data_IF_863645930006
#
_entry.id   IF_863645930006
#
_cell.length_a   1.000
_cell.length_b   1.000
_cell.length_c   1.000
_cell.angle_alpha   90.00
_cell.angle_beta   90.00
_cell.angle_gamma   90.00
#
_symmetry.space_group_name_H-M   'P 1'
#
loop_
_entity.id
_entity.type
_entity.pdbx_description
1 polymer ?
#
# COMPACT_ATOMS: atom_id res chain seq x y z
N UNK A 1 4.73 -39.04 37.06
CA UNK A 1 4.22 -38.34 36.04
C UNK A 1 4.96 -37.80 35.06
N UNK A 2 5.32 -38.54 34.21
CA UNK A 2 6.38 -38.27 32.95
C UNK A 2 5.64 -37.35 31.83
N UNK A 3 5.90 -36.18 31.93
CA UNK A 3 5.51 -35.83 30.44
C UNK A 3 6.34 -35.87 29.20
N UNK A 4 5.59 -36.71 28.38
CA UNK A 4 6.58 -37.30 27.15
C UNK A 4 6.30 -36.30 26.27
N UNK A 5 7.75 -35.57 26.01
CA UNK A 5 8.18 -35.39 24.69
C UNK A 5 7.67 -35.40 23.50
N UNK A 6 6.91 -34.48 23.25
CA UNK A 6 6.28 -34.52 22.16
C UNK A 6 7.14 -34.57 20.71
N UNK A 7 6.95 -35.45 19.88
CA UNK A 7 7.86 -35.90 18.72
C UNK A 7 7.77 -34.70 17.42
N UNK A 8 8.67 -34.43 17.12
CA UNK A 8 8.66 -33.02 16.18
C UNK A 8 7.56 -33.64 15.16
N UNK A 9 7.60 -34.76 14.33
CA UNK A 9 5.93 -35.12 13.86
C UNK A 9 4.96 -34.64 14.52
N UNK A 10 4.43 -34.79 15.67
CA UNK A 10 2.85 -34.53 16.80
C UNK A 10 3.20 -32.50 16.68
N UNK A 11 4.34 -32.33 16.91
CA UNK A 11 4.39 -30.21 16.75
C UNK A 11 4.26 -30.13 15.53
N UNK A 12 4.16 -31.30 14.17
CA UNK A 12 4.29 -30.71 12.71
C UNK A 12 2.64 -30.53 12.78
N UNK A 13 2.56 -32.13 12.98
CA UNK A 13 0.63 -32.59 13.11
C UNK A 13 -0.17 -31.45 13.55
N UNK A 14 0.07 -30.55 14.88
CA UNK A 14 -0.43 -29.32 15.29
C UNK A 14 -0.59 -28.55 14.50
N UNK A 15 0.90 -28.01 13.93
CA UNK A 15 1.41 -26.90 12.87
C UNK A 15 0.34 -27.04 12.08
N UNK A 16 0.26 -28.42 11.49
CA UNK A 16 -0.69 -28.02 10.18
C UNK A 16 -2.25 -27.64 10.16
N UNK A 17 -2.44 -28.95 11.54
CA UNK A 17 -3.64 -28.38 12.02
C UNK A 17 -4.28 -27.02 11.99
N UNK A 18 -3.32 -26.16 12.54
CA UNK A 18 -3.28 -25.19 13.20
C UNK A 18 -3.50 -24.05 11.79
N UNK A 19 -2.23 -24.47 11.26
CA UNK A 19 -2.35 -23.32 9.69
C UNK A 19 -3.70 -23.92 8.66
N UNK A 20 -3.99 -25.21 9.19
CA UNK A 20 -5.53 -25.38 8.03
C UNK A 20 -7.00 -24.59 8.77
N UNK A 21 -6.89 -24.48 10.56
CA UNK A 21 -7.78 -23.67 10.75
C UNK A 21 -7.74 -22.47 10.30
N UNK A 22 -6.68 -21.68 10.33
CA UNK A 22 -6.42 -20.14 10.06
C UNK A 22 -6.32 -20.13 8.38
N UNK A 23 -7.12 -20.98 7.15
CA UNK A 23 -7.19 -21.03 5.70
C UNK A 23 -5.66 -20.70 5.44
N UNK A 24 -4.57 -21.44 5.99
CA UNK A 24 -3.02 -21.20 5.70
C UNK A 24 -2.86 -22.50 4.96
N UNK A 25 -2.54 -22.70 3.63
CA UNK A 25 -2.39 -24.19 3.00
C UNK A 25 -0.85 -25.13 3.44
N UNK A 26 -1.23 -26.41 4.23
CA UNK A 26 0.05 -26.42 4.30
C UNK A 26 1.30 -27.25 3.95
N UNK A 27 2.67 -26.46 4.26
CA UNK A 27 3.77 -26.89 3.27
C UNK A 27 4.33 -28.08 3.12
N UNK A 28 3.90 -28.87 2.32
CA UNK A 28 4.38 -29.83 1.46
C UNK A 28 5.78 -29.55 0.96
N UNK A 29 6.72 -30.05 1.06
CA UNK A 29 7.84 -29.84 0.19
C UNK A 29 9.10 -29.31 1.34
N UNK A 30 9.76 -30.12 1.18
CA UNK A 30 11.53 -30.09 1.67
C UNK A 30 12.33 -28.88 0.94
N UNK A 31 12.62 -28.23 1.65
CA UNK A 31 13.49 -27.34 1.24
C UNK A 31 14.92 -27.65 1.42
N UNK A 32 15.56 -28.71 0.35
CA UNK A 32 16.76 -29.13 0.46
C UNK A 32 17.77 -28.05 0.44
N UNK A 33 18.63 -27.97 1.96
CA UNK A 33 19.60 -26.83 2.23
C UNK A 33 20.44 -26.40 0.94
N UNK A 34 20.67 -25.56 -0.08
CA UNK A 34 22.26 -25.19 -1.24
C UNK A 34 23.28 -26.23 0.03
N UNK A 35 23.55 -27.13 -0.92
CA UNK A 35 25.09 -27.09 -0.74
C UNK A 35 26.19 -26.26 -1.08
N UNK A 36 26.99 -25.53 -0.55
CA UNK A 36 28.43 -24.77 -0.77
C UNK A 36 28.88 -25.71 -2.10
N UNK A 37 28.54 -24.56 -2.70
CA UNK A 37 29.80 -25.49 -4.39
C UNK A 37 29.67 -23.96 -5.63
N UNK A 38 30.60 -23.01 -5.10
CA UNK A 38 31.05 -22.21 -6.14
C UNK A 38 31.52 -22.18 -7.57
N UNK A 39 30.02 -22.47 -8.01
CA UNK A 39 30.47 -21.71 -9.66
C UNK A 39 29.62 -21.02 -10.46
N UNK A 40 30.76 -19.68 -10.71
CA UNK A 40 30.33 -18.82 -11.87
C UNK A 40 29.51 -19.58 -12.40
N UNK A 41 28.09 -19.78 -12.70
CA UNK A 41 27.62 -19.78 -14.19
C UNK A 41 26.57 -18.45 -14.86
N UNK A 42 27.30 -17.98 -15.49
CA UNK A 42 26.07 -17.13 -16.30
C UNK A 42 25.08 -17.98 -16.72
N UNK A 43 23.96 -17.46 -16.70
CA UNK A 43 22.53 -17.23 -17.14
C UNK A 43 22.40 -18.39 -18.23
N UNK A 44 21.57 -19.65 -18.14
CA UNK A 44 21.06 -20.14 -19.28
C UNK A 44 19.26 -20.23 -19.03
N UNK A 45 18.72 -19.97 -18.34
CA UNK A 45 17.53 -20.07 -17.68
C UNK A 45 16.39 -19.02 -18.23
N UNK A 46 16.87 -18.53 -18.82
CA UNK A 46 15.64 -16.59 -19.10
C UNK A 46 16.17 -16.56 -20.31
N UNK A 47 15.54 -17.49 -21.66
CA UNK A 47 14.80 -16.40 -22.88
C UNK A 47 13.21 -16.11 -22.66
N UNK A 48 13.17 -15.00 -21.77
CA UNK A 48 11.35 -14.69 -21.82
C UNK A 48 10.35 -14.89 -23.27
N UNK A 49 10.23 -16.03 -23.83
CA UNK A 49 9.68 -16.14 -25.06
C UNK A 49 7.98 -15.40 -24.76
N UNK A 50 7.93 -14.51 -25.11
CA UNK A 50 6.38 -13.93 -24.55
C UNK A 50 5.27 -14.01 -25.57
N UNK A 51 5.38 -15.18 -26.13
CA UNK A 51 4.43 -16.63 -26.99
C UNK A 51 3.89 -17.20 -25.44
N UNK A 52 4.99 -17.28 -24.10
CA UNK A 52 4.05 -18.45 -23.37
C UNK A 52 4.06 -17.25 -22.18
N UNK A 53 2.79 -17.35 -21.49
CA UNK A 53 3.27 -16.72 -20.29
C UNK A 53 3.76 -17.52 -18.94
N UNK A 54 4.78 -16.96 -18.70
CA UNK A 54 5.44 -17.36 -17.03
C UNK A 54 4.76 -16.80 -15.76
N UNK A 55 3.73 -18.01 -15.10
CA UNK A 55 2.75 -17.55 -13.86
C UNK A 55 3.88 -17.83 -13.10
N UNK A 56 3.42 -16.98 -11.99
CA UNK A 56 4.58 -16.58 -10.82
C UNK A 56 3.71 -16.94 -9.29
N UNK A 57 4.42 -17.76 -8.58
CA UNK A 57 3.66 -17.08 -7.20
C UNK A 57 4.16 -15.63 -6.64
N UNK A 58 3.36 -15.17 -6.98
CA UNK A 58 3.48 -13.82 -6.06
C UNK A 58 3.71 -13.49 -4.14
N UNK A 59 3.11 -14.52 -3.93
CA UNK A 59 1.96 -14.53 -2.28
C UNK A 59 3.89 -14.29 -1.83
N UNK A 60 4.57 -15.21 -2.05
CA UNK A 60 6.34 -15.35 -0.82
C UNK A 60 6.72 -14.11 -1.34
N UNK A 61 6.98 -13.31 -0.43
CA UNK A 61 8.28 -12.48 -0.07
C UNK A 61 9.33 -13.19 -0.84
N UNK A 62 10.06 -12.51 -1.75
CA UNK A 62 11.38 -12.78 -1.88
C UNK A 62 12.01 -11.13 -1.83
N UNK A 63 13.50 -11.59 -0.37
CA UNK A 63 14.33 -10.17 -0.64
C UNK A 63 15.05 -9.54 -1.50
N UNK A 64 15.66 -10.57 -2.14
CA UNK A 64 16.15 -10.19 -3.28
C UNK A 64 15.34 -9.98 -4.57
N UNK A 65 14.27 -10.10 -5.09
CA UNK A 65 13.50 -9.97 -5.96
C UNK A 65 12.68 -8.97 -5.82
N UNK A 66 11.35 -8.52 -6.98
CA UNK A 66 10.60 -7.89 -6.91
C UNK A 66 9.10 -8.45 -6.12
N UNK A 67 8.33 -7.59 -5.03
CA UNK A 67 7.30 -8.57 -4.78
C UNK A 67 6.29 -7.58 -5.36
N UNK A 68 4.67 -8.10 -4.66
CA UNK A 68 3.55 -7.19 -4.87
C UNK A 68 3.65 -6.90 -3.23
N UNK A 69 2.71 -5.77 -2.90
CA UNK A 69 2.81 -5.18 -1.84
C UNK A 69 1.66 -6.57 -1.56
N UNK A 70 1.87 -6.48 0.13
CA UNK A 70 0.94 -7.11 1.17
C UNK A 70 1.56 -8.50 1.06
N UNK A 71 2.86 -8.73 0.33
CA UNK A 71 3.18 -10.31 0.79
C UNK A 71 4.41 -10.52 1.71
N UNK A 72 4.87 -10.00 2.62
CA UNK A 72 5.81 -10.05 3.69
C UNK A 72 5.07 -10.28 4.76
N UNK A 73 5.76 -9.84 6.00
CA UNK A 73 5.16 -9.88 7.57
C UNK A 73 4.61 -9.01 8.07
N UNK A 74 3.70 -9.28 8.60
CA UNK A 74 3.29 -7.62 9.62
C UNK A 74 3.88 -7.47 11.29
N UNK A 75 4.15 -6.41 11.55
CA UNK A 75 4.69 -6.49 13.06
C UNK A 75 3.69 -6.73 14.18
N UNK A 76 3.76 -6.71 15.46
CA UNK A 76 3.16 -6.99 16.11
C UNK A 76 1.93 -6.21 16.15
N UNK A 77 2.40 -5.15 16.76
CA UNK A 77 1.06 -3.87 16.40
C UNK A 77 0.68 -3.48 15.19
N UNK A 78 1.04 -4.35 13.95
CA UNK A 78 0.53 -3.90 13.27
C UNK A 78 -1.09 -3.68 12.87
N UNK A 79 -2.13 -3.18 12.85
CA UNK A 79 -3.60 -2.98 12.49
C UNK A 79 -4.29 -3.39 14.22
N UNK A 80 -3.02 -3.19 15.60
CA UNK A 80 -3.62 -3.46 16.40
C UNK A 80 -4.38 -1.98 17.05
N UNK A 81 -5.29 -2.19 17.69
CA UNK A 81 -6.42 -0.60 18.30
C UNK A 81 -6.41 -0.99 19.58
N UNK A 82 -5.39 0.04 19.58
CA UNK A 82 -5.69 0.77 21.54
C UNK A 82 -7.19 1.10 21.88
N UNK A 83 -7.79 0.46 22.46
CA UNK A 83 -9.09 0.45 23.14
C UNK A 83 -9.20 2.20 24.05
N UNK A 84 -8.34 2.05 24.50
CA UNK A 84 -7.90 2.91 26.09
C UNK A 84 -7.09 4.52 25.05
N UNK A 85 -7.11 4.44 24.02
CA UNK A 85 -6.28 5.40 22.77
C UNK A 85 -6.93 6.05 21.88
N UNK A 86 -6.72 7.48 21.49
CA UNK A 86 -7.33 7.74 20.48
C UNK A 86 -7.29 9.10 20.07
N UNK A 87 -7.45 9.86 19.35
CA UNK A 87 -7.67 11.43 18.83
C UNK A 87 -9.11 11.94 19.26
N UNK A 88 -8.97 13.13 20.09
CA UNK A 88 -10.61 13.14 20.67
C UNK A 88 -10.75 14.67 21.09
N UNK A 89 -12.26 15.09 20.61
CA UNK A 89 -12.36 16.51 21.02
C UNK A 89 -13.59 16.05 22.47
N UNK A 90 -13.25 16.65 23.32
CA UNK A 90 -13.72 16.64 24.55
C UNK A 90 -14.33 17.80 25.04
N UNK A 91 -14.24 18.95 24.17
CA UNK A 91 -15.28 19.95 24.36
C UNK A 91 -17.06 19.39 24.23
N UNK A 92 -17.66 19.22 25.07
CA UNK A 92 -18.92 19.61 25.54
C UNK A 92 -20.25 20.59 25.62
N UNK A 93 -19.29 21.37 25.49
CA UNK A 93 -20.29 22.81 25.32
C UNK A 93 -21.01 22.98 24.01
N UNK A 94 -19.71 22.59 22.76
CA UNK A 94 -19.48 22.75 21.41
C UNK A 94 -20.58 21.22 21.04
N UNK A 95 -20.82 20.57 21.92
CA UNK A 95 -21.92 19.28 20.95
C UNK A 95 -23.01 19.48 21.40
N UNK A 96 -24.21 18.96 20.65
CA UNK A 96 -25.04 18.96 20.31
C UNK A 96 -26.09 18.63 21.47
N UNK A 97 -25.25 16.87 21.63
CA UNK A 97 -25.68 15.46 22.74
C UNK A 97 -25.08 15.37 23.66
N UNK A 98 -23.93 16.81 23.87
CA UNK A 98 -23.69 16.36 25.21
C UNK A 98 -22.42 15.44 25.36
N UNK A 99 -21.89 14.66 24.13
CA UNK A 99 -21.07 13.59 23.80
C UNK A 99 -19.95 14.56 23.58
N UNK A 100 -18.61 13.14 23.77
CA UNK A 100 -17.44 13.85 22.81
C UNK A 100 -17.03 13.08 21.80
N UNK A 101 -16.40 13.51 21.45
CA UNK A 101 -15.68 12.73 20.05
C UNK A 101 -14.66 12.00 20.08
N UNK A 102 -14.15 10.40 19.97
CA UNK A 102 -13.34 9.69 20.09
C UNK A 102 -13.06 9.45 18.60
N UNK A 103 -11.75 9.31 18.21
CA UNK A 103 -11.37 8.64 16.94
C UNK A 103 -9.65 7.39 17.27
N UNK A 104 -10.81 6.53 16.95
CA UNK A 104 -9.71 5.12 17.19
C UNK A 104 -8.82 4.67 16.01
N UNK A 105 -7.41 4.96 16.40
CA UNK A 105 -6.85 4.89 15.23
C UNK A 105 -6.03 3.30 14.95
N UNK A 106 -5.32 3.08 13.92
CA UNK A 106 -4.85 1.62 14.43
C UNK A 106 -3.34 2.08 14.13
N UNK A 107 -2.94 0.62 14.61
CA UNK A 107 -0.89 1.08 14.63
C UNK A 107 -0.96 0.36 12.74
N UNK A 108 -0.19 1.50 12.42
CA UNK A 108 0.86 1.33 10.96
C UNK A 108 1.90 1.43 10.74
N UNK A 109 2.32 0.34 10.54
CA UNK A 109 4.48 0.47 9.59
C UNK A 109 4.43 1.52 8.48
N UNK A 110 3.30 1.40 7.61
CA UNK A 110 3.81 1.83 6.25
C UNK A 110 4.57 1.46 5.78
N UNK A 111 4.78 0.02 5.87
CA UNK A 111 5.65 -1.01 4.61
C UNK A 111 4.68 -0.99 3.91
N UNK A 112 5.31 -1.10 2.69
CA UNK A 112 4.42 -2.23 1.07
C UNK A 112 4.24 -3.32 1.02
N UNK A 113 5.33 -3.98 2.13
CA UNK A 113 5.04 -5.07 2.61
C UNK A 113 4.27 -6.01 3.54
N UNK A 114 3.86 -5.17 4.45
CA UNK A 114 3.25 -5.34 5.14
C UNK A 114 0.94 -5.45 5.16
N UNK A 115 1.02 -7.03 5.37
CA UNK A 115 -0.20 -7.49 4.90
C UNK A 115 -1.89 -6.74 5.02
N UNK A 116 -1.08 -6.10 6.36
CA UNK A 116 -2.38 -5.32 7.17
C UNK A 116 -2.25 -3.92 6.83
N UNK A 117 -0.81 -3.39 6.66
CA UNK A 117 -0.75 -1.74 6.29
C UNK A 117 -0.46 -1.56 4.78
N UNK A 118 0.05 -2.27 4.01
CA UNK A 118 -0.13 -1.56 2.67
C UNK A 118 -0.75 -0.81 1.88
N UNK A 119 -2.10 -0.88 2.12
CA UNK A 119 -3.48 0.16 1.77
C UNK A 119 -3.29 1.71 2.32
N UNK A 120 -2.45 1.66 3.68
CA UNK A 120 -2.64 2.79 3.78
C UNK A 120 -0.83 3.49 3.49
N UNK A 121 0.05 2.54 3.52
CA UNK A 121 1.47 2.82 2.78
C UNK A 121 1.01 3.25 1.08
N UNK A 122 0.46 2.61 0.27
CA UNK A 122 0.08 3.01 -0.65
C UNK A 122 -0.86 4.52 -0.76
N UNK A 123 -1.92 4.78 -0.18
CA UNK A 123 -2.65 5.72 -0.23
C UNK A 123 -1.43 7.41 0.41
N UNK A 124 -0.77 6.65 1.37
CA UNK A 124 0.36 7.75 1.99
C UNK A 124 1.34 8.27 0.62
N UNK A 125 1.29 7.18 -0.37
CA UNK A 125 2.67 7.39 -1.09
C UNK A 125 1.38 8.30 -2.55
N UNK A 126 0.46 7.69 -3.31
CA UNK A 126 -0.52 8.23 -3.66
C UNK A 126 -0.77 9.76 -3.27
N UNK A 127 -0.97 10.42 -1.86
CA UNK A 127 -0.93 11.40 -1.47
C UNK A 127 0.02 12.46 -1.96
N UNK A 128 1.44 11.91 -1.23
CA UNK A 128 3.04 12.63 -2.24
C UNK A 128 2.52 13.07 -3.39
N UNK A 129 1.82 12.01 -4.45
CA UNK A 129 2.43 12.08 -5.25
C UNK A 129 0.93 13.39 -5.96
N UNK A 130 0.62 13.14 -5.54
CA UNK A 130 -0.62 14.32 -5.64
C UNK A 130 -0.43 15.55 -5.42
N UNK A 131 0.28 15.84 -3.89
CA UNK A 131 0.62 16.89 -3.41
C UNK A 131 1.85 17.56 -4.34
N UNK A 132 2.39 16.77 -5.04
CA UNK A 132 3.69 17.70 -6.31
C UNK A 132 2.53 17.87 -7.54
N UNK A 133 1.71 17.22 -7.45
CA UNK A 133 0.78 17.74 -8.82
C UNK A 133 -0.31 18.99 -8.35
N UNK A 134 -0.54 18.76 -7.28
CA UNK A 134 -1.18 20.40 -6.58
C UNK A 134 -0.55 21.40 -6.58
N UNK A 135 1.08 21.46 -6.35
CA UNK A 135 1.66 22.37 -5.25
C UNK A 135 2.49 22.52 -7.28
N UNK A 136 2.25 22.21 -8.18
CA UNK A 136 2.74 22.78 -9.50
C UNK A 136 1.41 23.61 -10.13
N UNK A 137 0.44 22.67 -10.04
CA UNK A 137 -0.88 23.51 -10.86
C UNK A 137 -1.63 24.70 -10.14
N UNK A 138 -1.47 25.00 -8.63
CA UNK A 138 -1.58 25.87 -8.03
C UNK A 138 -3.17 25.92 -7.53
N UNK A 139 -3.93 24.66 -8.18
CA UNK A 139 -5.14 24.30 -7.46
C UNK A 139 -5.10 22.86 -7.45
N UNK A 140 -6.25 21.74 -8.42
CA UNK A 140 -6.47 20.83 -7.67
C UNK A 140 -5.07 19.66 -8.89
N UNK A 141 -5.04 18.63 -8.42
CA UNK A 141 -3.93 17.77 -8.97
C UNK A 141 -3.61 17.70 -10.65
N UNK A 142 -5.38 17.50 -10.69
CA UNK A 142 -5.82 17.19 -12.42
C UNK A 142 -5.55 18.76 -13.46
N UNK A 143 -5.50 19.85 -12.88
CA UNK A 143 -5.52 20.96 -13.54
C UNK A 143 -4.71 21.32 -14.55
N UNK A 144 -4.73 21.80 -15.47
CA UNK A 144 -3.85 22.02 -16.61
C UNK A 144 -3.10 23.22 -16.22
N UNK A 145 -1.78 23.00 -16.38
CA UNK A 145 -0.67 23.80 -16.89
C UNK A 145 -0.56 24.65 -17.94
N UNK A 146 0.14 25.71 -17.34
CA UNK A 146 0.32 26.54 -19.08
C UNK A 146 1.72 25.80 -19.19
N UNK A 147 1.61 25.18 -20.67
CA UNK A 147 2.91 25.04 -21.52
C UNK A 147 3.30 23.15 -21.32
N UNK A 148 2.31 22.77 -20.16
CA UNK A 148 2.36 21.02 -19.36
C UNK A 148 0.86 20.34 -19.87
N UNK A 149 0.13 21.21 -19.81
CA UNK A 149 -1.43 20.60 -20.20
C UNK A 149 -1.77 20.28 -18.95
N UNK A 150 -2.79 18.85 -19.12
CA UNK A 150 -3.36 18.01 -18.24
C UNK A 150 -2.53 17.07 -17.40
N UNK A 151 -2.57 16.40 -16.50
CA UNK A 151 -1.91 14.92 -16.38
C UNK A 151 -2.54 13.92 -16.97
N UNK A 152 -2.06 12.82 -17.52
CA UNK A 152 -2.61 11.62 -18.56
C UNK A 152 -1.80 10.60 -17.46
N UNK A 153 -2.44 9.62 -17.29
CA UNK A 153 -1.78 8.11 -17.25
C UNK A 153 -1.06 7.54 -18.61
N UNK A 154 -0.43 6.99 -18.74
CA UNK A 154 0.61 6.43 -20.05
C UNK A 154 1.18 4.85 -19.49
N UNK A 155 0.94 3.94 -20.39
CA UNK A 155 1.65 2.63 -19.77
C UNK A 155 2.80 2.17 -20.92
N UNK A 156 4.06 2.20 -20.70
CA UNK A 156 4.99 1.33 -21.60
C UNK A 156 5.12 0.49 -21.24
N UNK A 157 4.40 -0.60 -21.85
CA UNK A 157 5.19 -2.25 -21.74
C UNK A 157 6.68 -2.61 -22.34
N UNK A 158 7.29 -3.44 -21.89
CA UNK A 158 8.71 -3.64 -22.06
C UNK A 158 8.47 -5.10 -23.07
N UNK A 159 9.59 -4.69 -24.39
CA UNK A 159 9.31 -5.55 -25.55
C UNK A 159 10.30 -7.14 -24.56
N UNK A 160 9.81 -8.04 -24.99
CA UNK A 160 10.60 -9.43 -24.80
C UNK A 160 12.13 -9.38 -24.55
N UNK A 161 12.71 -8.77 -25.40
CA UNK A 161 13.90 -8.78 -25.56
C UNK A 161 14.65 -8.30 -24.04
N UNK A 162 13.88 -6.71 -23.85
CA UNK A 162 14.75 -6.05 -22.56
C UNK A 162 13.95 -6.72 -21.47
N UNK A 163 13.12 -7.83 -20.97
CA UNK A 163 12.40 -8.02 -20.10
C UNK A 163 13.24 -8.36 -19.26
N UNK A 164 14.55 -8.86 -19.49
CA UNK A 164 15.81 -10.02 -18.32
C UNK A 164 15.83 -8.29 -18.24
N UNK A 165 16.41 -7.25 -18.39
CA UNK A 165 16.99 -5.85 -17.66
C UNK A 165 16.10 -6.19 -16.21
N UNK A 166 15.40 -6.33 -15.92
CA UNK A 166 14.32 -5.76 -15.04
C UNK A 166 15.37 -6.17 -13.65
N UNK A 167 16.18 -8.02 -13.68
CA UNK A 167 16.37 -8.05 -12.48
C UNK A 167 17.65 -7.60 -11.59
N UNK A 168 18.83 -7.27 -12.87
CA UNK A 168 20.03 -6.92 -12.42
C UNK A 168 20.47 -5.48 -13.13
N UNK A 169 19.52 -4.99 -13.97
CA UNK A 169 19.87 -3.83 -14.75
C UNK A 169 18.66 -2.43 -15.27
N UNK A 170 17.99 -2.76 -13.70
CA UNK A 170 16.72 -2.07 -14.13
C UNK A 170 16.92 -0.37 -14.37
N UNK A 171 18.03 0.40 -14.03
CA UNK A 171 18.65 1.47 -14.62
C UNK A 171 18.31 1.64 -16.02
N UNK A 172 19.03 0.79 -17.08
CA UNK A 172 19.35 0.66 -18.36
C UNK A 172 17.84 0.42 -18.39
N UNK A 173 16.72 -0.26 -18.37
CA UNK A 173 15.80 -0.35 -18.95
C UNK A 173 14.86 0.83 -18.28
N UNK A 174 15.48 1.77 -16.95
CA UNK A 174 14.94 3.14 -16.79
C UNK A 174 15.25 4.16 -17.87
N UNK A 175 16.15 4.27 -18.42
CA UNK A 175 17.22 5.31 -19.27
C UNK A 175 16.18 5.08 -20.63
N UNK A 176 15.86 3.82 -21.09
CA UNK A 176 14.93 3.27 -22.42
C UNK A 176 13.91 4.01 -22.51
N UNK A 177 13.38 3.65 -21.31
CA UNK A 177 11.36 3.96 -20.88
C UNK A 177 11.47 5.74 -20.80
N UNK A 178 12.81 6.73 -20.23
CA UNK A 178 12.54 7.83 -19.92
C UNK A 178 12.29 8.73 -21.41
N UNK A 179 13.92 8.17 -22.26
CA UNK A 179 13.68 8.46 -23.80
C UNK A 179 12.99 8.31 -24.17
N UNK A 180 11.73 7.17 -24.26
CA UNK A 180 10.78 7.05 -25.39
C UNK A 180 9.43 7.87 -24.33
N UNK A 181 9.43 8.28 -22.84
CA UNK A 181 8.08 9.25 -22.62
C UNK A 181 8.57 10.63 -23.38
N UNK A 182 10.00 10.75 -23.21
CA UNK A 182 10.48 12.30 -24.15
C UNK A 182 9.81 12.10 -25.20
N UNK A 183 10.36 11.16 -26.33
CA UNK A 183 9.96 10.84 -27.55
C UNK A 183 8.11 11.22 -27.92
N UNK A 184 7.55 10.82 -27.02
CA UNK A 184 5.93 10.51 -27.20
C UNK A 184 5.48 12.28 -26.54
N UNK A 185 6.25 13.10 -25.91
CA UNK A 185 5.88 14.33 -25.45
C UNK A 185 5.37 14.10 -23.92
N UNK A 186 5.81 13.86 -22.91
CA UNK A 186 5.31 13.38 -22.25
C UNK A 186 6.34 14.83 -20.86
N UNK A 187 6.18 15.70 -20.06
CA UNK A 187 6.69 16.90 -19.60
C UNK A 187 6.16 16.05 -18.01
N UNK A 188 7.39 16.48 -17.50
CA UNK A 188 7.12 16.23 -16.05
C UNK A 188 6.18 14.91 -15.14
N UNK A 189 6.77 13.45 -14.73
CA UNK A 189 5.78 12.96 -14.73
C UNK A 189 6.28 11.99 -13.38
N UNK A 190 6.14 11.19 -12.92
CA UNK A 190 6.22 9.94 -11.97
C UNK A 190 6.22 8.49 -12.54
N UNK A 191 7.04 7.26 -12.54
CA UNK A 191 7.07 6.20 -13.08
C UNK A 191 6.90 5.36 -12.16
N UNK A 192 6.37 4.14 -11.96
CA UNK A 192 5.50 2.96 -10.91
C UNK A 192 5.81 2.18 -11.48
N UNK A 193 7.02 1.28 -11.19
CA UNK A 193 7.28 -0.11 -12.05
C UNK A 193 6.43 -1.25 -11.28
N UNK A 194 6.02 -2.38 -12.99
CA UNK A 194 4.97 -3.01 -12.34
C UNK A 194 5.89 -4.37 -13.12
N UNK A 195 6.22 -5.13 -12.43
CA UNK A 195 6.95 -5.97 -12.80
C UNK A 195 6.00 -7.35 -13.44
N UNK A 196 5.08 -7.55 -12.84
CA UNK A 196 4.19 -8.42 -13.30
C UNK A 196 3.13 -8.02 -13.57
N UNK A 197 2.02 -8.38 -15.05
CA UNK A 197 0.78 -8.25 -15.23
C UNK A 197 -0.52 -9.34 -14.53
N UNK A 198 -1.73 -8.88 -14.28
CA UNK A 198 -2.67 -9.77 -14.11
C UNK A 198 -3.32 -10.17 -15.38
N UNK A 199 -3.76 -11.64 -15.12
CA UNK A 199 -5.14 -11.70 -15.98
C UNK A 199 -6.35 -12.54 -14.86
N UNK A 200 -7.33 -12.04 -15.50
CA UNK A 200 -8.91 -12.79 -14.65
C UNK A 200 -8.63 -13.99 -15.27
N UNK A 201 -8.93 -15.16 -14.69
CA UNK A 201 -9.03 -16.41 -14.86
C UNK A 201 -10.51 -16.31 -16.01
N UNK A 202 -10.32 -16.60 -16.76
CA UNK A 202 -12.22 -16.98 -17.70
C UNK A 202 -12.49 -18.37 -18.21
N UNK A 203 -12.80 -19.07 -18.38
CA UNK A 203 -13.31 -20.07 -19.42
C UNK A 203 -12.33 -20.40 -20.01
N UNK A 204 -11.70 -19.35 -20.86
CA UNK A 204 -10.80 -19.44 -22.06
C UNK A 204 -9.39 -19.16 -21.49
N UNK A 205 -8.84 -19.46 -20.17
CA UNK A 205 -7.58 -19.92 -19.61
C UNK A 205 -6.87 -21.26 -20.23
N UNK A 206 -5.77 -20.57 -20.95
CA UNK A 206 -4.75 -21.99 -21.90
C UNK A 206 -4.41 -23.46 -21.00
N UNK A 207 -5.35 -24.72 -21.43
CA UNK A 207 -5.33 -26.24 -20.60
C UNK A 207 -3.89 -25.78 -20.00
N UNK A 208 -2.42 -25.35 -20.31
CA UNK A 208 -1.03 -26.02 -20.01
C UNK A 208 -0.62 -24.41 -20.03
N UNK A 209 -1.03 -24.31 -18.15
CA UNK A 209 -0.40 -23.03 -17.59
C UNK A 209 1.35 -23.20 -17.36
N UNK A 210 2.17 -22.60 -17.69
CA UNK A 210 3.94 -23.04 -17.20
C UNK A 210 4.05 -22.10 -16.12
N UNK A 211 4.11 -23.21 -15.20
CA UNK A 211 4.40 -22.50 -13.70
C UNK A 211 5.84 -22.76 -13.75
N UNK A 212 6.72 -21.34 -12.85
CA UNK A 212 8.30 -21.51 -13.02
C UNK A 212 8.18 -22.12 -11.51
N UNK A 213 8.71 -23.34 -11.76
CA UNK A 213 9.29 -24.47 -11.04
C UNK A 213 9.89 -23.86 -9.76
N UNK A 214 10.51 -23.10 -9.66
CA UNK A 214 11.62 -22.37 -8.96
C UNK A 214 10.76 -21.42 -8.21
N UNK A 215 9.10 -21.71 -8.10
CA UNK A 215 8.58 -20.80 -7.25
C UNK A 215 8.00 -21.39 -6.57
N UNK A 216 7.95 -22.66 -6.89
CA UNK A 216 6.94 -24.09 -6.11
C UNK A 216 6.00 -24.77 -7.24
N UNK A 217 5.28 -26.02 -6.80
CA UNK A 217 4.80 -26.98 -7.47
C UNK A 217 3.39 -25.65 -6.81
N UNK A 218 2.39 -25.63 -7.79
CA UNK A 218 1.11 -25.19 -7.58
C UNK A 218 0.34 -26.56 -8.33
N UNK A 219 -0.86 -26.72 -7.32
CA UNK A 219 -1.93 -27.05 -7.28
C UNK A 219 -3.34 -26.82 -7.54
N UNK A 220 -3.22 -26.71 -9.26
CA UNK A 220 -4.22 -25.73 -9.74
C UNK A 220 -5.42 -26.00 -9.46
N UNK A 221 -5.71 -27.09 -9.52
CA UNK A 221 -7.30 -27.76 -9.11
C UNK A 221 -7.74 -27.50 -7.48
N UNK A 222 -6.63 -27.79 -6.49
CA UNK A 222 -7.24 -27.16 -5.31
C UNK A 222 -7.22 -25.74 -4.90
N UNK A 223 -6.60 -24.76 -5.70
CA UNK A 223 -6.56 -23.53 -6.16
C UNK A 223 -7.80 -23.27 -6.15
N UNK A 224 -8.33 -23.68 -7.51
CA UNK A 224 -9.72 -23.63 -7.92
C UNK A 224 -10.95 -23.65 -7.09
N UNK A 225 -11.04 -24.98 -6.57
CA UNK A 225 -11.97 -25.41 -5.79
C UNK A 225 -11.75 -24.64 -4.28
N UNK A 226 -10.87 -24.09 -3.98
CA UNK A 226 -10.76 -23.07 -2.86
C UNK A 226 -11.30 -21.42 -3.29
N UNK A 227 -10.90 -20.92 -4.19
CA UNK A 227 -11.77 -20.03 -4.88
C UNK A 227 -12.92 -19.95 -5.11
N UNK A 228 -13.42 -20.99 -5.93
CA UNK A 228 -14.74 -20.95 -6.30
C UNK A 228 -15.30 -21.23 -5.16
N UNK A 229 -15.38 -21.27 -4.17
CA UNK A 229 -16.28 -21.37 -2.65
C UNK A 229 -15.96 -20.32 -1.88
N UNK A 230 -15.15 -19.59 -2.56
CA UNK A 230 -15.13 -18.36 -1.95
C UNK A 230 -15.94 -17.07 -3.09
N UNK A 231 -16.72 -17.52 -3.90
CA UNK A 231 -16.87 -16.31 -4.94
C UNK A 231 -16.20 -15.39 -5.03
N UNK A 232 -15.03 -15.66 -5.73
CA UNK A 232 -13.88 -14.91 -5.63
C UNK A 232 -12.84 -15.29 -7.26
N UNK A 233 -13.08 -14.38 -7.90
CA UNK A 233 -11.85 -14.73 -9.20
C UNK A 233 -10.46 -14.57 -8.68
N UNK A 234 -9.98 -15.71 -9.06
CA UNK A 234 -8.47 -16.04 -9.38
C UNK A 234 -8.00 -14.90 -10.03
N UNK A 235 -7.09 -14.30 -9.81
CA UNK A 235 -5.87 -13.63 -10.31
C UNK A 235 -4.45 -14.09 -10.87
N UNK A 236 -4.67 -14.77 -11.77
CA UNK A 236 -3.30 -15.20 -12.15
C UNK A 236 -2.08 -13.91 -12.26
N UNK A 237 -0.99 -14.24 -11.87
CA UNK A 237 0.03 -13.18 -11.88
C UNK A 237 1.34 -13.55 -13.36
N UNK A 238 1.81 -12.97 -13.67
CA UNK A 238 2.76 -13.50 -14.97
C UNK A 238 3.42 -12.10 -15.45
N UNK A 239 4.86 -12.74 -15.52
CA UNK A 239 6.18 -11.60 -15.99
C UNK A 239 5.53 -10.93 -17.12
N UNK A 240 5.24 -9.53 -16.75
CA UNK A 240 5.51 -8.73 -18.27
C UNK A 240 5.89 -7.44 -17.68
N UNK A 241 7.25 -6.98 -17.43
CA UNK A 241 7.33 -5.69 -17.10
C UNK A 241 6.84 -4.81 -17.68
N UNK A 242 6.17 -3.99 -16.89
CA UNK A 242 5.60 -2.48 -17.87
C UNK A 242 5.51 -0.91 -16.91
N UNK A 243 5.75 0.09 -17.30
CA UNK A 243 5.70 1.00 -16.25
C UNK A 243 4.91 1.97 -16.60
N UNK A 244 4.22 2.03 -15.57
CA UNK A 244 2.80 3.26 -15.27
C UNK A 244 3.46 4.51 -15.18
N UNK A 245 2.99 5.79 -16.09
CA UNK A 245 3.52 7.06 -16.08
C UNK A 245 2.14 8.04 -16.15
N UNK A 246 2.42 8.76 -14.51
CA UNK A 246 1.79 9.53 -14.78
C UNK A 246 2.58 10.89 -14.78
N UNK A 247 1.75 11.68 -15.60
CA UNK A 247 2.66 12.93 -16.43
C UNK A 247 1.99 14.20 -17.64
N UNK A 248 2.29 15.29 -17.40
CA UNK A 248 1.63 16.42 -18.32
C UNK A 248 1.85 15.86 -19.58
N UNK A 249 0.74 15.96 -20.22
CA UNK A 249 0.71 15.97 -21.68
C UNK A 249 0.40 17.31 -22.55
N UNK A 250 1.41 17.79 -23.08
CA UNK A 250 1.12 19.07 -23.94
C UNK A 250 0.12 18.93 -25.04
N UNK A 251 -0.85 20.05 -25.15
CA UNK A 251 -1.42 20.11 -26.40
C UNK A 251 -1.04 21.05 -27.27
N UNK A 252 -0.59 20.71 -28.70
CA UNK A 252 -0.75 21.87 -29.33
C UNK A 252 -1.77 22.20 -30.39
N UNK A 253 -2.34 23.29 -29.79
CA UNK A 253 -3.63 23.51 -30.70
C UNK A 253 -3.37 23.96 -32.30
N UNK A 254 -2.00 24.60 -32.10
CA UNK A 254 -1.67 25.01 -33.61
C UNK A 254 -0.76 24.22 -34.93
N UNK A 255 -0.47 23.27 -33.86
CA UNK A 255 -0.08 21.95 -34.70
C UNK A 255 -0.31 20.90 -34.16
N UNK A 256 -1.21 19.75 -33.85
CA UNK A 256 -1.53 18.53 -33.78
C UNK A 256 -0.74 17.67 -33.93
N UNK A 257 0.12 17.69 -35.19
CA UNK A 257 1.29 16.96 -35.18
C UNK A 257 2.46 16.77 -33.82
N UNK A 258 2.03 17.51 -33.33
CA UNK A 258 3.45 17.81 -32.00
C UNK A 258 2.63 17.00 -30.83
N UNK A 259 1.60 16.98 -31.03
CA UNK A 259 0.72 16.31 -29.49
C UNK A 259 1.38 15.09 -28.76
N UNK A 260 1.35 15.30 -27.68
CA UNK A 260 2.19 14.41 -27.04
C UNK A 260 0.79 12.76 -27.38
N UNK A 261 1.86 12.16 -27.48
CA UNK A 261 0.70 10.62 -28.23
C UNK A 261 0.68 10.41 -29.67
N UNK A 262 1.19 11.41 -30.30
CA UNK A 262 1.11 11.17 -31.62
C UNK A 262 0.79 9.92 -32.28
N UNK A 263 -0.05 9.07 -33.04
CA UNK A 263 -0.17 7.96 -33.14
C UNK A 263 1.06 7.20 -34.45
N UNK A 264 1.95 8.21 -35.37
CA UNK A 264 2.92 7.87 -35.89
C UNK A 264 4.18 7.83 -35.21
N UNK A 265 3.94 8.77 -34.25
CA UNK A 265 5.29 8.56 -33.25
C UNK A 265 5.05 7.51 -32.57
N UNK A 266 3.74 7.04 -31.94
CA UNK A 266 3.90 5.17 -31.54
C UNK A 266 4.43 4.62 -32.25
N UNK A 267 3.67 4.28 -33.34
CA UNK A 267 3.81 3.53 -34.43
C UNK A 267 5.23 3.25 -34.71
N UNK A 268 6.09 4.55 -34.92
CA UNK A 268 7.30 4.47 -35.09
C UNK A 268 8.43 3.59 -33.77
N UNK A 269 8.14 4.39 -32.58
CA UNK A 269 8.79 3.97 -31.56
C UNK A 269 8.61 2.05 -31.57
N UNK A 270 7.75 1.74 -31.69
CA UNK A 270 7.24 0.59 -31.56
C UNK A 270 7.86 -0.49 -32.86
N UNK A 271 7.81 0.16 -33.95
CA UNK A 271 8.79 -0.61 -35.19
C UNK A 271 10.20 -0.59 -34.60
N UNK A 272 10.59 0.47 -34.17
CA UNK A 272 11.96 0.73 -33.88
C UNK A 272 12.56 0.03 -32.41
N UNK A 273 11.79 -0.44 -31.85
CA UNK A 273 12.34 -0.63 -30.52
C UNK A 273 11.60 -2.13 -29.96
N UNK A 274 10.03 -2.03 -30.49
CA UNK A 274 9.02 -3.24 -29.85
C UNK A 274 8.85 -2.73 -28.66
N UNK A 275 8.46 -1.66 -28.14
CA UNK A 275 8.11 -0.92 -27.12
C UNK A 275 6.68 -0.55 -27.47
N UNK A 276 5.80 -0.90 -26.40
CA UNK A 276 4.35 -0.58 -26.79
C UNK A 276 3.76 0.49 -25.70
N UNK A 277 3.65 1.80 -26.49
CA UNK A 277 3.30 3.19 -25.39
C UNK A 277 1.21 2.64 -26.16
N UNK A 278 0.63 2.64 -24.64
CA UNK A 278 -0.40 3.29 -24.99
C UNK A 278 -0.78 4.23 -23.82
N UNK A 279 -1.31 5.51 -24.04
CA UNK A 279 -2.27 6.66 -23.80
C UNK A 279 -3.79 5.98 -23.04
N UNK A 280 -3.96 6.09 -22.05
CA UNK A 280 -4.91 5.81 -21.27
C UNK A 280 -5.71 6.87 -21.35
N UNK A 281 -5.47 8.22 -21.11
CA UNK A 281 -5.94 9.47 -21.10
C UNK A 281 -5.75 10.28 -19.80
N UNK A 282 -6.28 11.55 -20.22
CA UNK A 282 -6.56 12.46 -19.10
C UNK A 282 -7.24 11.88 -17.66
N UNK A 283 -6.65 12.06 -16.42
CA UNK A 283 -7.13 11.54 -15.29
C UNK A 283 -8.17 12.30 -14.73
N UNK A 284 -9.19 12.07 -13.84
CA UNK A 284 -9.41 12.34 -13.26
C UNK A 284 -9.72 12.43 -11.61
N UNK A 285 -8.38 11.53 -11.49
CA UNK A 285 -7.73 11.56 -10.05
C UNK A 285 -6.51 11.30 -9.80
N UNK A 286 -5.66 12.09 -10.12
CA UNK A 286 -3.94 11.37 -9.68
C UNK A 286 -4.10 10.48 -9.01
N UNK A 287 -4.10 11.03 -7.81
CA UNK A 287 -4.58 10.25 -6.52
C UNK A 287 -4.92 8.94 -6.46
N UNK A 288 -6.32 8.35 -6.57
CA UNK A 288 -6.77 7.41 -7.62
C UNK A 288 -6.23 6.66 -8.03
N UNK A 289 -5.72 7.10 -9.22
CA UNK A 289 -4.94 6.19 -9.92
C UNK A 289 -3.40 5.85 -9.56
N UNK A 290 -2.80 6.76 -8.88
CA UNK A 290 -1.59 6.36 -8.32
C UNK A 290 -1.49 4.94 -7.03
N UNK A 291 -2.74 5.86 -6.51
CA UNK A 291 -3.35 4.56 -5.21
C UNK A 291 -3.78 2.83 -5.79
N UNK A 292 -4.31 3.05 -6.81
CA UNK A 292 -4.98 1.53 -7.48
C UNK A 292 -2.96 1.26 -8.47
N UNK A 293 -2.48 2.17 -8.98
CA UNK A 293 -1.37 0.87 -9.73
C UNK A 293 -0.39 0.91 -8.29
N UNK A 294 -0.09 1.75 -6.90
CA UNK A 294 0.86 1.19 -6.35
C UNK A 294 0.15 0.36 -5.23
N UNK A 295 -0.85 -0.31 -5.11
CA UNK A 295 -1.49 -1.73 -4.63
C UNK A 295 -1.46 -2.61 -4.89
N UNK A 296 0.18 -2.65 -6.57
CA UNK A 296 0.19 -3.91 -7.60
C UNK A 296 1.46 -3.38 -7.63
N UNK A 297 2.50 -2.71 -7.48
CA UNK A 297 3.51 -1.87 -8.09
C UNK A 297 4.82 -2.90 -7.46
N UNK A 298 5.80 -3.00 -8.59
CA UNK A 298 6.79 -3.98 -8.04
C UNK A 298 7.47 -3.46 -6.53
N UNK A 299 7.49 -4.20 -5.51
CA UNK A 299 8.46 -3.40 -4.30
C UNK A 299 10.15 -4.48 -4.42
N UNK A 300 10.97 -3.56 -4.51
CA UNK A 300 12.35 -4.66 -4.48
C UNK A 300 13.00 -3.42 -3.12
N UNK A 301 13.73 -4.48 -2.16
CA UNK A 301 14.50 -3.69 -1.28
C UNK A 301 15.61 -3.15 -1.54
N UNK A 302 16.02 -1.67 -1.18
CA UNK A 302 16.99 -0.62 -2.00
C UNK A 302 16.39 -0.10 -3.11
N UNK A 303 15.42 -0.19 -3.99
CA UNK A 303 14.76 0.33 -5.15
C UNK A 303 13.60 1.34 -4.64
N UNK A 304 13.33 2.41 -5.49
CA UNK A 304 12.31 3.35 -5.10
C UNK A 304 10.59 2.88 -5.88
N UNK A 305 9.86 2.58 -5.40
CA UNK A 305 8.50 2.51 -6.15
C UNK A 305 7.82 3.27 -7.14
N UNK A 306 8.02 4.94 -6.83
CA UNK A 306 8.13 5.89 -7.21
C UNK A 306 9.34 6.82 -7.89
N UNK A 307 9.37 6.79 -8.92
CA UNK A 307 10.74 7.39 -9.83
C UNK A 307 9.95 8.97 -9.95
N UNK A 308 11.06 9.64 -9.97
CA UNK A 308 10.65 10.83 -10.55
C UNK A 308 11.38 12.02 -11.62
N UNK A 309 10.67 12.20 -12.86
CA UNK A 309 11.32 12.57 -14.20
C UNK A 309 10.95 13.63 -14.82
N UNK A 310 12.21 14.66 -15.29
CA UNK A 310 11.29 15.02 -16.36
C UNK A 310 11.57 16.61 -15.20
N UNK A 311 10.79 17.56 -15.48
CA UNK A 311 10.32 18.79 -14.50
C UNK A 311 9.92 18.45 -12.86
N UNK A 312 8.83 17.29 -13.35
CA UNK A 312 8.35 16.34 -11.63
C UNK A 312 10.00 15.77 -10.86
N UNK A 313 11.40 15.74 -11.71
CA UNK A 313 12.38 15.22 -10.95
C UNK A 313 12.80 16.15 -9.75
N UNK A 314 13.52 15.71 -9.02
CA UNK A 314 13.64 16.21 -7.87
C UNK A 314 14.37 17.25 -7.57
N UNK A 315 15.49 17.25 -8.59
CA UNK A 315 16.83 17.99 -9.28
C UNK A 315 15.81 19.17 -9.81
N UNK A 316 14.98 18.78 -10.65
CA UNK A 316 14.00 20.13 -11.72
C UNK A 316 13.21 21.32 -10.86
N UNK A 317 12.41 19.94 -10.26
CA UNK A 317 11.22 20.87 -9.69
C UNK A 317 11.00 21.51 -8.55
N UNK A 318 11.96 22.17 -8.00
CA UNK A 318 12.13 23.33 -7.23
C UNK A 318 11.97 24.76 -8.23
N UNK A 319 12.94 24.39 -9.78
CA UNK A 319 12.83 25.22 -10.77
C UNK A 319 11.43 25.86 -11.51
N UNK A 320 10.80 24.63 -11.00
CA UNK A 320 9.29 24.97 -11.62
C UNK A 320 8.54 26.04 -10.75
N UNK A 321 9.55 26.47 -9.62
CA UNK A 321 8.55 27.76 -8.49
C UNK A 321 7.08 26.98 -7.67
N UNK A 322 7.39 25.29 -7.28
CA UNK A 322 5.81 24.92 -6.59
C UNK A 322 5.32 25.76 -5.63
N UNK A 323 4.31 25.64 -5.59
CA UNK A 323 3.73 26.24 -3.75
C UNK A 323 4.45 25.15 -3.11
N UNK A 324 4.86 26.10 -1.74
CA UNK A 324 5.38 25.28 -0.53
C UNK A 324 4.73 23.76 -0.18
N UNK A 325 4.83 22.78 0.72
CA UNK A 325 4.82 21.65 1.26
C UNK A 325 3.40 21.98 1.30
N UNK A 326 2.32 21.34 1.58
CA UNK A 326 1.02 21.44 2.53
C UNK A 326 1.49 20.95 3.51
N UNK A 327 1.13 21.44 4.95
CA UNK A 327 1.24 20.84 6.10
C UNK A 327 0.29 20.16 6.02
N UNK A 328 0.20 18.62 6.85
CA UNK A 328 -0.74 17.85 6.57
C UNK A 328 -1.64 18.24 7.94
N UNK A 329 -3.34 19.09 7.17
CA UNK A 329 -4.30 18.90 7.92
C UNK A 329 -4.37 18.04 9.50
N UNK A 330 -4.83 18.38 10.51
CA UNK A 330 -4.73 17.97 11.76
C UNK A 330 -6.49 16.96 11.05
N UNK A 331 -6.48 16.50 11.82
CA UNK A 331 -8.33 15.15 11.77
C UNK A 331 -8.97 15.90 12.77
N UNK A 332 -10.09 16.65 12.15
CA UNK A 332 -11.01 17.71 13.30
C UNK A 332 -12.26 16.75 13.66
N UNK A 333 -12.46 17.35 14.50
CA UNK A 333 -14.15 16.98 14.95
C UNK A 333 -14.95 17.70 14.29
N UNK A 334 -16.06 16.42 13.47
CA UNK A 334 -16.92 16.55 12.63
C UNK A 334 -18.13 17.85 13.19
N UNK A 335 -18.35 17.96 14.07
CA UNK A 335 -19.58 18.66 14.75
C UNK A 335 -18.34 20.14 14.80
N UNK A 336 -18.02 20.33 15.56
CA UNK A 336 -17.28 21.62 16.20
C UNK A 336 -15.96 21.90 15.40
N UNK A 337 -15.05 21.54 14.59
CA UNK A 337 -14.60 21.76 13.72
C UNK A 337 -12.58 21.65 14.91
N UNK A 338 -13.04 21.54 15.64
CA UNK A 338 -11.72 21.07 16.58
C UNK A 338 -10.46 20.74 15.88
N UNK A 339 -9.72 20.89 16.28
CA UNK A 339 -8.35 19.66 16.14
C UNK A 339 -8.23 18.91 17.10
N UNK A 340 -8.38 17.36 16.66
CA UNK A 340 -8.54 16.10 17.45
C UNK A 340 -7.01 15.72 18.35
N UNK A 341 -6.97 16.38 19.88
CA UNK A 341 -6.05 15.85 20.53
C UNK A 341 -5.64 14.82 20.96
N UNK A 342 -4.77 14.49 21.20
CA UNK A 342 -4.44 12.59 21.47
C UNK A 342 -5.34 12.65 23.03
N UNK A 343 -5.82 11.66 22.95
CA UNK A 343 -6.95 11.23 24.05
C UNK A 343 -6.62 10.06 24.83
N UNK A 344 -7.05 9.84 26.37
CA UNK A 344 -6.88 8.66 26.76
C UNK A 344 -8.18 7.77 27.81
N UNK A 345 -8.32 7.04 27.86
CA UNK A 345 -9.56 6.50 28.95
C UNK A 345 -8.47 5.91 30.17
N UNK A 346 -8.83 6.78 30.97
CA UNK A 346 -8.64 6.98 32.36
C UNK A 346 -9.85 6.34 33.47
N UNK A 347 -10.19 5.19 33.54
CA UNK A 347 -11.15 4.91 34.22
C UNK A 347 -10.93 5.54 35.34
N UNK A 348 -10.47 6.03 36.24
CA UNK A 348 -10.64 6.98 37.41
C UNK A 348 -10.87 8.57 37.34
N UNK A 349 -10.66 8.62 36.12
CA UNK A 349 -11.26 10.05 35.90
C UNK A 349 -12.62 9.95 35.87
N UNK A 350 -13.34 8.89 35.34
CA UNK A 350 -15.17 8.41 35.36
C UNK A 350 -15.51 8.55 37.05
N UNK A 351 -14.62 7.79 37.35
CA UNK A 351 -14.93 7.70 39.35
C UNK A 351 -15.00 9.50 39.98
N UNK A 352 -13.95 10.08 39.51
CA UNK A 352 -14.38 11.57 40.19
C UNK A 352 -15.02 12.23 39.37
N UNK A 353 -15.58 12.08 38.12
CA UNK A 353 -16.78 12.91 37.42
C UNK A 353 -18.01 12.60 38.23
N UNK A 354 -18.70 11.25 38.73
CA UNK A 354 -19.70 10.93 39.33
C UNK A 354 -19.28 11.31 40.56
N UNK A 355 -18.24 11.46 41.69
CA UNK A 355 -18.24 11.95 42.96
C UNK A 355 -18.70 13.14 42.94
N UNK A 356 -18.23 14.17 41.94
CA UNK A 356 -18.62 15.47 42.15
C UNK A 356 -19.92 15.75 41.38
N UNK A 357 -20.55 15.22 40.86
CA UNK A 357 -22.63 15.76 40.18
C UNK A 357 -23.10 15.14 41.87
N UNK A 358 -22.95 14.72 43.13
CA UNK A 358 -23.79 14.47 44.10
C UNK A 358 -23.56 15.64 44.82
N UNK A 359 -24.42 16.79 45.10
CA UNK A 359 -24.93 17.65 45.70
C UNK A 359 -26.06 17.07 46.72
N UNK A 360 -26.24 15.44 46.97
CA UNK A 360 -27.19 14.86 47.61
C UNK A 360 -26.68 13.77 48.68
N UNK A 361 -26.14 14.28 50.01
CA UNK A 361 -26.07 13.16 51.40
C UNK A 361 -27.29 12.70 51.17
N UNK A 362 -26.98 11.30 50.58
CA UNK A 362 -27.68 9.71 50.60
C UNK A 362 -26.66 8.87 50.47
N UNK A 363 -26.55 7.78 51.57
CA UNK A 363 -25.99 6.60 51.53
C UNK A 363 -24.81 6.54 50.99
N UNK A 364 -23.99 6.24 51.48
CA UNK A 364 -22.67 5.63 50.72
C UNK A 364 -22.95 3.91 50.70
N UNK A 365 -24.33 3.45 50.84
CA UNK A 365 -24.45 1.82 50.45
C UNK A 365 -25.01 1.21 49.13
N UNK A 366 -24.58 2.01 48.11
CA UNK A 366 -24.71 1.36 46.41
C UNK A 366 -23.66 1.90 45.49
N UNK A 367 -22.99 2.77 45.62
CA UNK A 367 -22.06 2.99 44.61
C UNK A 367 -20.63 1.50 44.49
N UNK A 368 -20.78 0.33 43.62
CA UNK A 368 -20.17 -0.48 43.60
C UNK A 368 -18.45 0.56 42.69
N UNK A 369 -17.61 0.95 43.49
CA UNK A 369 -16.43 1.13 43.11
C UNK A 369 -15.58 0.11 42.23
N UNK A 370 -15.90 -1.16 42.45
CA UNK A 370 -15.50 -2.29 42.49
C UNK A 370 -15.10 -2.25 40.78
N UNK A 371 -13.95 -2.14 40.45
CA UNK A 371 -13.20 -2.53 39.18
C UNK A 371 -13.96 -1.14 38.04
N UNK A 372 -12.47 -0.57 37.94
CA UNK A 372 -13.41 0.73 36.42
C UNK A 372 -13.25 -0.20 35.20
N UNK A 373 -14.45 0.02 34.87
CA UNK A 373 -15.03 -0.77 33.22
C UNK A 373 -14.22 -0.47 32.57
N UNK A 374 -14.06 -2.04 30.96
CA UNK A 374 -13.07 -1.17 29.84
C UNK A 374 -13.72 -0.44 29.20
N UNK A 375 -12.54 0.23 28.56
CA UNK A 375 -13.12 1.43 27.42
C UNK A 375 -14.45 1.43 26.66
N UNK A 376 -15.61 2.43 26.82
CA UNK A 376 -16.95 2.42 25.75
C UNK A 376 -16.50 2.09 24.79
N UNK A 377 -15.33 1.61 24.09
CA UNK A 377 -14.79 1.56 22.48
C UNK A 377 -14.35 0.54 22.60
N UNK A 378 -14.30 -0.56 23.78
CA UNK A 378 -13.80 -1.89 23.83
C UNK A 378 -14.55 -2.70 22.34
N UNK A 379 -13.83 -3.22 21.72
CA UNK A 379 -14.28 -3.98 19.94
C UNK A 379 -14.76 -3.29 19.32
N UNK A 380 -15.02 -2.18 18.94
CA UNK A 380 -14.76 -1.09 17.82
C UNK A 380 -13.55 -1.10 17.05
N UNK A 381 -13.87 -1.11 15.71
CA UNK A 381 -13.30 -0.42 14.59
C UNK A 381 -12.63 0.27 14.37
N UNK A 382 -11.50 0.58 13.80
CA UNK A 382 -11.04 1.90 13.43
C UNK A 382 -11.70 3.15 12.76
N UNK A 383 -12.16 4.20 13.42
CA UNK A 383 -12.92 5.11 13.95
C UNK A 383 -13.39 5.67 14.28
N UNK A 384 -14.46 6.98 14.09
CA UNK A 384 -14.77 8.08 14.84
C UNK A 384 -16.06 7.73 15.98
N UNK A 385 -16.48 8.01 16.88
CA UNK A 385 -17.32 7.60 18.06
C UNK A 385 -17.98 8.53 18.39
N UNK A 386 -19.22 8.66 18.48
CA UNK A 386 -19.90 9.87 19.63
C UNK A 386 -20.06 8.94 21.06
N UNK A 387 -19.58 9.60 22.03
CA UNK A 387 -19.30 8.59 23.17
C UNK A 387 -19.69 9.53 24.26
N UNK A 388 -20.92 8.79 25.72
CA UNK A 388 -20.49 9.92 26.90
C UNK A 388 -19.12 10.16 27.57
N UNK A 389 -19.25 11.79 28.09
CA UNK A 389 -18.02 11.94 28.04
C UNK A 389 -16.86 11.60 29.45
N UNK A 390 -17.91 10.58 30.36
CA UNK A 390 -17.26 10.06 31.68
C UNK A 390 -16.13 9.31 30.98
N UNK A 391 -14.59 9.66 31.92
CA UNK A 391 -13.85 8.48 32.01
C UNK A 391 -12.41 8.86 30.91
N UNK A 392 -12.71 9.87 29.91
CA UNK A 392 -12.20 10.16 28.68
C UNK A 392 -10.90 11.52 29.22
N UNK A 393 -10.13 11.39 28.71
CA UNK A 393 -9.04 12.57 29.50
C UNK A 393 -8.21 13.10 27.87
N UNK A 394 -7.72 14.66 27.58
CA UNK A 394 -6.13 14.68 26.90
C UNK A 394 -5.14 14.21 27.97
N UNK A 395 -3.86 13.61 27.02
CA UNK A 395 -2.79 13.42 27.42
C UNK A 395 -1.94 14.65 28.07
N UNK A 396 -1.94 14.28 29.43
CA UNK A 396 -0.89 15.09 30.23
C UNK A 396 0.40 15.36 29.45
N UNK A 397 1.34 16.06 29.81
CA UNK A 397 2.27 16.95 29.32
C UNK A 397 3.36 15.75 29.69
N UNK A 398 4.03 15.41 28.83
CA UNK A 398 5.07 13.85 28.00
C UNK A 398 4.50 13.11 28.63
N UNK A 399 3.22 13.14 28.88
CA UNK A 399 2.04 11.44 28.19
C UNK A 399 2.33 11.17 27.16
N UNK A 400 2.67 9.99 26.35
CA UNK A 400 2.68 9.31 25.14
C UNK A 400 1.73 8.33 25.15
N UNK A 401 1.12 8.23 24.00
CA UNK A 401 0.04 7.28 23.50
C UNK A 401 0.93 5.75 22.63
N UNK A 402 0.35 4.69 22.99
CA UNK A 402 0.89 3.96 22.19
C UNK A 402 1.13 3.58 20.56
N UNK A 403 0.13 4.87 20.00
CA UNK A 403 0.65 5.05 18.64
C UNK A 403 1.45 5.71 18.42
N UNK A 404 2.13 6.44 19.35
CA UNK A 404 3.13 7.50 19.28
C UNK A 404 4.40 6.44 19.51
N UNK A 405 4.68 5.29 19.76
CA UNK A 405 5.67 4.20 19.94
C UNK A 405 5.97 3.47 19.12
N UNK A 406 5.36 3.31 17.83
CA UNK A 406 5.50 2.16 16.38
C UNK A 406 6.44 2.82 15.46
N UNK A 407 7.31 2.92 16.02
CA UNK A 407 9.14 3.42 15.80
C UNK A 407 9.48 2.30 14.34
N UNK A 408 9.83 2.57 13.33
CA UNK A 408 10.76 1.96 12.94
C UNK A 408 11.92 1.20 13.75
N UNK A 409 12.33 -0.43 13.49
CA UNK A 409 13.53 -0.80 14.51
C UNK A 409 14.56 0.20 13.96
N UNK A 410 15.32 0.68 14.62
CA UNK A 410 16.42 1.59 14.51
C UNK A 410 17.72 0.27 14.20
N UNK A 411 17.52 0.79 12.72
CA UNK A 411 18.57 0.22 12.08
C UNK A 411 20.20 0.01 12.51
N UNK A 412 20.06 -1.17 13.87
CA UNK A 412 21.87 -1.25 14.23
C UNK A 412 22.31 -1.97 13.33
#
# INVERSE_FOLDING_TARGET
>A
MTWGQATDAQLMDVLDATCVSLGIPPARGRSIAPSSGTKKSIAPFFEPNYSVRLYVDVKAWRPLGYNLPSNGVAYQACGHIWYDEGQGCLRLENHSENKIYVRLVAGTCFRAECPVCYQKWAAREAGRIEDKFKRLSRNNAEASVPGYGRPVHAVISVPEIDAFLMYNNLDILKDKIYAIAEKVGLKGYCVIFHPYANEKMHEETPEKILIDKSTGDFDLDSLRSYYSKMNKHINFWYVRPHFHIIGYAPRDYDNPENDAFNEDTITRIYNETGYVVKNLGVRDSVRNTAHYQLTHAGVKKGFQTVCWVGDLSNRNYHKMNPLPKFIPKPHTCPECQAELAPVRWDPQAAISAQVFSVDNYSSADGLDLSEPGPSPLEGQREGGYWIDPGGWRYLNRGEKNHSCLVRKPSHR
#
